data_IF_686941128152
#
_entry.id   IF_686941128152
#
_cell.length_a   1.000
_cell.length_b   1.000
_cell.length_c   1.000
_cell.angle_alpha   90.00
_cell.angle_beta   90.00
_cell.angle_gamma   90.00
#
_symmetry.space_group_name_H-M   'P 1'
#
loop_
_entity.id
_entity.type
_entity.pdbx_description
1 polymer ?
#
# COMPACT_ATOMS: atom_id res chain seq x y z
N UNK A 1 -19.29 25.24 14.82
CA UNK A 1 -17.87 24.76 15.55
C UNK A 1 -17.48 24.78 13.84
N UNK A 2 -16.58 25.21 13.49
CA UNK A 2 -15.50 24.71 12.05
C UNK A 2 -15.39 23.47 11.62
N UNK A 3 -15.97 23.36 10.86
CA UNK A 3 -15.97 21.77 10.23
C UNK A 3 -14.52 21.77 9.15
N UNK A 4 -13.47 21.66 8.98
CA UNK A 4 -12.35 21.75 7.79
C UNK A 4 -12.83 20.71 7.23
N UNK A 5 -12.90 21.52 5.73
CA UNK A 5 -13.21 20.30 4.57
C UNK A 5 -12.15 20.79 3.28
N UNK A 6 -11.52 21.81 3.45
CA UNK A 6 -10.67 21.84 2.33
C UNK A 6 -9.07 21.46 3.56
N UNK A 7 -7.85 21.40 2.77
CA UNK A 7 -6.48 21.73 3.26
C UNK A 7 -6.18 23.22 3.74
N UNK A 8 -6.53 24.34 2.90
CA UNK A 8 -6.50 25.25 3.79
C UNK A 8 -7.21 25.69 4.66
N UNK A 9 -8.42 25.23 5.23
CA UNK A 9 -9.28 25.17 6.65
C UNK A 9 -8.72 24.32 7.63
N UNK A 10 -8.17 23.60 7.19
CA UNK A 10 -7.26 22.96 8.40
C UNK A 10 -6.13 23.55 8.64
N UNK A 11 -5.63 23.84 7.68
CA UNK A 11 -4.40 24.79 8.17
C UNK A 11 -4.60 25.95 8.86
N UNK A 12 -5.69 26.71 8.51
CA UNK A 12 -6.56 27.84 9.46
C UNK A 12 -6.78 27.49 10.96
N UNK A 13 -7.63 26.18 10.76
CA UNK A 13 -8.19 25.26 12.27
C UNK A 13 -7.02 25.15 13.10
N UNK A 14 -5.56 24.96 12.57
CA UNK A 14 -4.50 24.62 12.96
C UNK A 14 -3.94 26.01 13.79
N UNK A 15 -3.57 26.75 13.15
CA UNK A 15 -3.16 28.37 13.10
C UNK A 15 -4.54 28.53 14.40
N UNK A 16 -5.20 28.73 14.76
CA UNK A 16 -6.64 28.89 15.85
C UNK A 16 -5.85 28.25 16.92
N UNK A 17 -5.79 26.76 16.56
CA UNK A 17 -5.35 26.51 17.68
C UNK A 17 -4.40 26.61 18.57
N UNK A 18 -3.24 27.22 17.70
CA UNK A 18 -1.99 27.64 18.43
C UNK A 18 -2.32 28.95 18.45
N UNK A 19 -3.33 29.39 18.34
CA UNK A 19 -3.13 31.24 18.63
C UNK A 19 -3.30 32.13 18.10
N UNK A 20 -3.39 31.93 16.97
CA UNK A 20 -3.95 32.87 15.67
C UNK A 20 -5.44 33.75 15.78
N UNK A 21 -5.71 34.78 15.42
CA UNK A 21 -4.57 36.12 15.50
C UNK A 21 -4.30 36.74 16.15
N UNK A 22 -4.19 36.04 17.57
CA UNK A 22 -3.94 37.20 18.78
C UNK A 22 -2.18 36.79 19.03
N UNK A 23 -1.64 35.27 18.48
CA UNK A 23 -0.74 35.52 18.66
C UNK A 23 -0.10 34.96 16.63
N UNK A 24 0.89 35.78 16.54
CA UNK A 24 1.37 36.22 15.37
C UNK A 24 2.54 34.95 14.98
N UNK A 25 2.23 33.84 13.93
CA UNK A 25 2.85 32.47 13.83
C UNK A 25 3.65 32.94 12.85
N UNK A 26 4.58 33.10 12.69
CA UNK A 26 5.54 32.68 11.76
C UNK A 26 6.36 32.02 11.23
N UNK A 27 5.10 31.08 10.10
CA UNK A 27 5.65 29.83 9.02
C UNK A 27 5.35 30.03 7.89
N UNK A 28 6.31 29.18 7.45
CA UNK A 28 5.81 29.61 5.48
C UNK A 28 4.83 29.01 5.78
N UNK A 29 3.58 29.13 4.68
CA UNK A 29 2.87 28.16 3.99
C UNK A 29 3.04 26.69 2.99
N UNK A 30 4.38 26.40 3.43
CA UNK A 30 4.99 25.53 2.29
C UNK A 30 5.05 24.77 3.53
N UNK A 31 5.62 24.84 4.98
CA UNK A 31 5.89 23.97 5.64
C UNK A 31 4.53 23.87 6.28
N UNK A 32 4.00 24.35 5.65
CA UNK A 32 1.95 23.98 6.73
C UNK A 32 1.64 22.93 5.54
N UNK A 33 1.86 23.07 4.11
CA UNK A 33 1.84 22.11 3.67
C UNK A 33 2.93 20.72 3.85
N UNK A 34 3.77 20.86 4.09
CA UNK A 34 4.67 19.29 4.46
C UNK A 34 4.60 18.98 5.82
N UNK A 35 3.93 19.63 6.45
CA UNK A 35 3.46 19.33 7.81
C UNK A 35 1.88 18.60 7.94
N UNK A 36 0.95 18.87 6.22
CA UNK A 36 0.40 18.60 6.43
C UNK A 36 0.09 17.25 5.60
N UNK A 37 0.79 16.97 4.66
CA UNK A 37 0.93 15.97 3.68
C UNK A 37 1.77 14.69 4.67
N UNK A 38 2.58 14.98 5.41
CA UNK A 38 3.49 14.01 6.77
C UNK A 38 1.83 13.63 7.89
N UNK A 39 1.15 14.45 8.18
CA UNK A 39 0.01 14.18 9.01
C UNK A 39 -0.87 13.01 7.93
N UNK A 40 -1.19 13.57 6.65
CA UNK A 40 -2.00 12.99 6.19
C UNK A 40 -1.59 11.18 5.75
N UNK A 41 -0.16 11.47 5.08
CA UNK A 41 0.55 9.96 5.40
C UNK A 41 0.46 8.95 6.44
N UNK A 42 1.09 9.76 7.33
CA UNK A 42 0.19 8.73 9.04
C UNK A 42 -0.68 8.15 8.73
N UNK A 43 -2.05 8.84 8.69
CA UNK A 43 -2.75 8.52 8.74
C UNK A 43 -2.90 7.51 7.91
N UNK A 44 -3.48 7.55 6.69
CA UNK A 44 -3.24 6.69 5.60
C UNK A 44 -2.17 5.20 5.94
N UNK A 45 -1.32 5.29 6.77
CA UNK A 45 -0.45 4.38 6.78
C UNK A 45 -0.96 3.61 8.41
N UNK A 46 -1.47 4.52 8.85
CA UNK A 46 -1.48 3.96 10.73
C UNK A 46 -3.24 3.55 10.86
N UNK A 47 -4.48 4.46 10.67
CA UNK A 47 -4.86 4.92 10.96
C UNK A 47 -6.09 3.83 9.66
N UNK A 48 -7.15 3.29 10.92
CA UNK A 48 -8.53 1.84 10.40
C UNK A 48 -9.39 2.77 9.01
N UNK A 49 -9.41 4.45 9.51
CA UNK A 49 -9.60 5.06 7.84
C UNK A 49 -9.28 5.45 7.09
N UNK A 50 -7.75 5.37 7.36
CA UNK A 50 -6.84 5.79 6.15
C UNK A 50 -7.09 4.85 4.66
N UNK A 51 -7.47 4.07 4.69
CA UNK A 51 -7.51 2.88 3.67
C UNK A 51 -8.30 2.21 3.37
N UNK A 52 -9.13 2.34 2.31
CA UNK A 52 -10.63 1.20 2.01
C UNK A 52 -10.22 -0.17 0.91
N UNK A 53 -10.78 -0.94 2.08
CA UNK A 53 -10.80 -2.08 0.84
C UNK A 53 -11.85 -2.13 0.05
N UNK A 54 -11.55 -2.52 -1.35
CA UNK A 54 -11.94 -2.55 -2.37
C UNK A 54 -11.77 -3.97 -3.50
N UNK A 55 -12.48 -4.20 -4.32
CA UNK A 55 -12.07 -5.21 -5.42
C UNK A 55 -12.02 -4.33 -6.60
N UNK A 56 -10.65 -4.57 -7.03
CA UNK A 56 -10.28 -3.82 -8.28
C UNK A 56 -10.11 -4.69 -9.34
N UNK A 57 -11.07 -4.66 -10.68
CA UNK A 57 -11.42 -5.49 -11.55
C UNK A 57 -9.71 -4.96 -12.62
N UNK A 58 -8.91 -5.90 -13.43
CA UNK A 58 -8.07 -5.73 -14.14
C UNK A 58 -8.09 -6.66 -15.21
N UNK A 59 -8.21 -6.20 -16.34
CA UNK A 59 -7.82 -6.62 -17.74
C UNK A 59 -6.81 -6.85 -18.30
N UNK A 60 -6.37 -7.91 -18.27
CA UNK A 60 -4.95 -8.72 -18.86
C UNK A 60 -4.66 -7.79 -20.24
N UNK A 61 -3.56 -7.78 -20.30
CA UNK A 61 -3.22 -7.31 -21.50
C UNK A 61 -2.19 -7.69 -22.41
N UNK A 62 -1.83 -7.71 -23.36
CA UNK A 62 -0.59 -8.57 -24.23
C UNK A 62 0.30 -8.30 -23.84
N UNK A 63 0.95 -7.37 -23.49
CA UNK A 63 2.49 -6.86 -22.76
C UNK A 63 2.36 -7.32 -21.21
N UNK A 64 1.58 -7.60 -20.62
CA UNK A 64 1.21 -8.68 -19.05
C UNK A 64 1.63 -10.24 -19.57
N UNK A 65 1.25 -10.68 -20.20
CA UNK A 65 1.32 -12.03 -21.55
C UNK A 65 2.46 -12.12 -21.40
N UNK A 66 3.20 -10.98 -22.57
CA UNK A 66 4.44 -11.32 -22.91
C UNK A 66 5.81 -11.14 -21.59
N UNK A 67 5.47 -10.32 -21.15
CA UNK A 67 6.23 -10.32 -19.54
C UNK A 67 6.32 -11.62 -19.12
N UNK A 68 5.09 -11.93 -19.08
CA UNK A 68 4.65 -13.43 -17.42
C UNK A 68 5.61 -14.26 -18.50
N UNK A 69 5.59 -14.48 -19.64
CA UNK A 69 5.97 -16.02 -20.43
C UNK A 69 7.92 -15.65 -20.17
N UNK A 70 8.33 -14.58 -20.02
CA UNK A 70 9.65 -14.40 -19.76
C UNK A 70 10.52 -14.29 -21.08
N UNK A 71 9.84 -13.95 -21.90
CA UNK A 71 10.53 -13.10 -23.15
C UNK A 71 11.19 -11.67 -22.99
N UNK A 72 10.64 -11.32 -21.97
CA UNK A 72 11.30 -9.44 -21.58
C UNK A 72 11.56 -9.66 -20.02
N UNK A 73 12.56 -10.52 -19.69
CA UNK A 73 13.28 -10.26 -18.10
C UNK A 73 13.66 -9.23 -17.83
N UNK A 74 12.88 -8.38 -16.77
CA UNK A 74 12.79 -7.15 -16.06
C UNK A 74 14.21 -7.54 -15.22
N UNK A 75 15.63 -6.73 -15.56
CA UNK A 75 16.61 -6.90 -14.78
C UNK A 75 17.45 -7.87 -14.62
N UNK A 76 18.39 -8.13 -15.36
CA UNK A 76 19.76 -9.34 -15.37
C UNK A 76 20.37 -8.80 -14.28
N UNK A 77 20.68 -9.55 -13.55
CA UNK A 77 22.44 -9.30 -12.74
C UNK A 77 23.34 -10.50 -12.80
N UNK A 78 24.40 -9.55 -13.27
CA UNK A 78 25.50 -10.40 -14.00
C UNK A 78 26.49 -10.52 -13.08
N UNK A 79 26.56 -11.56 -12.22
CA UNK A 79 28.03 -11.29 -10.90
C UNK A 79 29.07 -12.41 -11.67
N UNK A 80 30.06 -11.66 -11.78
CA UNK A 80 31.30 -12.90 -12.20
C UNK A 80 31.96 -13.13 -10.92
N UNK A 81 32.11 -14.20 -10.58
CA UNK A 81 32.95 -14.39 -9.29
C UNK A 81 34.53 -15.01 -9.83
N UNK A 82 35.23 -14.48 -9.68
CA UNK A 82 36.90 -14.78 -9.91
C UNK A 82 37.19 -15.88 -8.86
N UNK A 83 36.84 -17.33 -9.42
CA UNK A 83 37.94 -18.15 -8.42
C UNK A 83 39.44 -18.00 -8.11
N UNK A 84 40.24 -17.78 -7.26
CA UNK A 84 41.40 -17.72 -6.96
C UNK A 84 42.00 -18.97 -7.22
N UNK A 85 43.54 -19.04 -8.40
CA UNK A 85 43.97 -20.02 -8.73
C UNK A 85 44.16 -20.65 -7.75
N UNK A 86 43.81 -22.19 -7.79
CA UNK A 86 44.42 -23.17 -6.31
C UNK A 86 45.83 -23.23 -6.86
N UNK A 87 46.82 -22.76 -5.99
CA UNK A 87 48.21 -22.81 -5.73
C UNK A 87 48.34 -24.57 -5.57
N UNK A 88 47.96 -25.66 -6.02
CA UNK A 88 48.50 -26.64 -5.67
C UNK A 88 48.89 -27.22 -6.58
N UNK A 89 50.24 -27.66 -6.93
CA UNK A 89 50.61 -28.09 -8.07
C UNK A 89 50.31 -28.87 -9.37
N UNK A 90 49.91 -27.63 -9.67
CA UNK A 90 49.25 -28.22 -11.55
C UNK A 90 48.82 -27.25 -11.91
N UNK A 91 49.32 -26.09 -12.99
CA UNK A 91 48.81 -24.94 -12.94
C UNK A 91 47.28 -25.42 -13.74
N UNK A 92 46.65 -25.11 -13.29
CA UNK A 92 44.42 -24.46 -13.04
C UNK A 92 44.50 -23.08 -13.44
N UNK A 93 44.40 -22.53 -14.43
CA UNK A 93 43.74 -21.37 -14.34
C UNK A 93 43.06 -21.03 -13.92
N UNK A 94 42.46 -20.38 -13.27
CA UNK A 94 41.52 -20.09 -12.59
C UNK A 94 40.18 -19.72 -13.53
N UNK A 95 39.22 -20.04 -13.73
CA UNK A 95 38.10 -20.38 -14.47
C UNK A 95 37.13 -19.23 -13.88
N UNK A 96 36.89 -18.02 -14.46
CA UNK A 96 36.16 -17.24 -14.34
C UNK A 96 34.59 -17.37 -14.26
N UNK A 97 33.91 -17.73 -13.14
CA UNK A 97 32.30 -18.52 -13.62
C UNK A 97 31.73 -16.94 -13.03
N UNK A 98 30.86 -16.96 -14.51
CA UNK A 98 30.10 -16.19 -14.66
C UNK A 98 28.84 -16.70 -14.31
N UNK A 99 27.93 -15.76 -13.08
CA UNK A 99 26.70 -16.70 -12.86
C UNK A 99 25.31 -15.23 -13.39
N UNK A 100 24.34 -15.76 -13.62
CA UNK A 100 23.67 -14.81 -14.37
C UNK A 100 22.23 -15.02 -14.02
N UNK A 101 21.89 -14.03 -13.07
CA UNK A 101 20.50 -14.27 -12.54
C UNK A 101 19.34 -12.96 -13.27
N UNK A 102 18.22 -13.72 -13.70
CA UNK A 102 17.01 -13.00 -14.46
C UNK A 102 16.44 -12.65 -13.19
N UNK A 103 15.56 -11.22 -13.34
CA UNK A 103 14.57 -10.97 -12.24
C UNK A 103 13.17 -11.81 -12.67
N UNK A 104 12.57 -12.64 -12.34
CA UNK A 104 10.77 -12.78 -12.64
C UNK A 104 10.30 -11.79 -12.93
N UNK A 105 9.81 -11.82 -14.60
CA UNK A 105 8.68 -10.55 -15.22
C UNK A 105 7.20 -11.02 -14.59
N UNK A 106 6.59 -12.04 -13.90
CA UNK A 106 5.53 -12.54 -14.13
C UNK A 106 4.85 -11.63 -13.11
N UNK A 107 5.08 -9.91 -12.75
CA UNK A 107 4.05 -9.08 -12.37
C UNK A 107 3.29 -8.16 -13.09
N UNK A 108 2.16 -7.91 -12.29
CA UNK A 108 1.28 -6.86 -13.19
C UNK A 108 1.40 -5.14 -12.48
N UNK A 109 1.33 -4.25 -13.10
CA UNK A 109 1.60 -2.99 -12.56
C UNK A 109 0.57 -2.23 -11.76
N UNK A 110 0.89 -1.81 -10.52
CA UNK A 110 -0.61 -1.21 -9.80
C UNK A 110 -0.44 -0.20 -9.71
N UNK A 111 -1.75 0.37 -9.52
CA UNK A 111 -1.71 1.88 -9.27
C UNK A 111 -1.06 2.64 -7.75
N UNK A 112 -0.46 3.73 -7.88
CA UNK A 112 0.23 4.42 -6.78
C UNK A 112 -0.99 4.04 -5.50
N UNK A 113 -2.15 3.92 -5.41
CA UNK A 113 -3.06 4.74 -4.42
C UNK A 113 -3.66 3.37 -3.59
N UNK A 114 -2.86 1.78 -4.07
CA UNK A 114 -3.14 0.74 -3.71
C UNK A 114 -1.71 0.88 -2.63
N UNK A 115 -1.91 0.31 -1.78
CA UNK A 115 -1.30 0.21 -0.26
C UNK A 115 -1.24 -1.53 -0.22
N UNK A 116 -1.72 -2.38 -0.01
CA UNK A 116 -1.64 -3.65 -0.13
C UNK A 116 -3.09 -4.64 -1.05
N UNK A 117 -2.36 -5.86 -1.88
CA UNK A 117 -3.45 -6.96 -1.97
C UNK A 117 -3.77 -7.93 -0.91
N UNK A 118 -4.83 -8.03 -0.96
CA UNK A 118 -5.39 -9.49 0.31
C UNK A 118 -5.26 -10.57 -0.59
N UNK A 119 -6.60 -10.39 -1.49
CA UNK A 119 -6.73 -11.94 -2.74
C UNK A 119 -7.15 -11.84 -3.97
N UNK A 120 -6.83 -12.59 -4.42
CA UNK A 120 -6.71 -12.45 -5.95
C UNK A 120 -7.53 -13.49 -6.66
N UNK A 121 -8.72 -13.21 -7.07
CA UNK A 121 -9.73 -13.83 -7.72
C UNK A 121 -10.04 -14.13 -9.55
N UNK A 122 -9.66 -15.41 -9.87
CA UNK A 122 -9.55 -15.17 -11.59
C UNK A 122 -10.49 -15.12 -11.91
N UNK A 123 -11.22 -14.57 -12.48
CA UNK A 123 -12.60 -14.66 -13.06
C UNK A 123 -12.54 -14.90 -15.25
N UNK A 124 -12.72 -16.34 -14.99
CA UNK A 124 -13.00 -16.66 -16.36
C UNK A 124 -14.36 -16.38 -17.06
N UNK A 125 -14.09 -15.36 -17.72
CA UNK A 125 -15.43 -14.63 -18.50
C UNK A 125 -16.39 -15.72 -19.24
N UNK A 126 -15.53 -17.03 -19.58
CA UNK A 126 -16.14 -17.62 -20.49
C UNK A 126 -17.14 -19.03 -19.32
N UNK A 127 -17.96 -18.78 -19.56
CA UNK A 127 -19.30 -19.92 -19.33
C UNK A 127 -18.88 -20.65 -18.28
N UNK A 128 -18.34 -19.71 -16.63
CA UNK A 128 -18.07 -20.94 -15.91
C UNK A 128 -19.17 -20.67 -14.41
N UNK A 129 -20.19 -19.94 -14.52
CA UNK A 129 -20.97 -20.45 -13.68
C UNK A 129 -21.98 -21.81 -13.98
N UNK A 130 -22.12 -22.50 -14.96
CA UNK A 130 -22.43 -23.92 -15.46
C UNK A 130 -22.04 -25.21 -14.97
N UNK A 131 -20.49 -24.60 -15.21
CA UNK A 131 -20.22 -25.81 -15.03
C UNK A 131 -19.15 -25.95 -13.49
N UNK A 132 -19.15 -25.17 -12.61
CA UNK A 132 -19.12 -25.06 -11.53
C UNK A 132 -19.84 -25.26 -10.35
N UNK A 133 -21.28 -26.07 -10.67
CA UNK A 133 -22.36 -26.25 -9.57
C UNK A 133 -21.83 -27.35 -8.71
N UNK A 134 -20.53 -27.77 -9.31
CA UNK A 134 -19.73 -28.83 -7.73
C UNK A 134 -18.75 -28.23 -7.27
N UNK A 135 -18.23 -27.19 -7.69
CA UNK A 135 -17.15 -26.53 -7.46
C UNK A 135 -17.49 -26.05 -5.80
N UNK A 136 -16.31 -26.18 -4.98
CA UNK A 136 -16.78 -26.34 -3.21
C UNK A 136 -16.98 -24.91 -2.92
N UNK A 137 -16.45 -23.69 -3.97
CA UNK A 137 -16.67 -22.55 -3.43
C UNK A 137 -18.09 -21.81 -3.93
N UNK A 138 -18.89 -22.89 -5.07
CA UNK A 138 -19.98 -22.81 -5.36
C UNK A 138 -21.12 -23.20 -4.10
N UNK A 139 -20.51 -24.02 -3.64
CA UNK A 139 -21.56 -24.83 -2.55
C UNK A 139 -21.22 -24.05 -1.69
N UNK A 140 -20.21 -23.70 -1.02
CA UNK A 140 -19.70 -22.43 -0.13
C UNK A 140 -21.14 -21.21 -0.10
N UNK A 141 -20.78 -20.75 -1.48
CA UNK A 141 -21.97 -19.61 -1.56
C UNK A 141 -23.29 -19.53 -1.08
N UNK A 142 -23.27 -21.75 -1.47
CA UNK A 142 -24.90 -21.54 -1.98
C UNK A 142 -25.31 -21.61 -0.32
N UNK A 143 -24.11 -22.47 0.36
CA UNK A 143 -24.41 -22.16 1.55
C UNK A 143 -24.66 -21.03 2.49
N UNK A 144 -24.08 -20.05 2.69
CA UNK A 144 -23.99 -18.88 3.00
C UNK A 144 -25.43 -18.44 2.67
N UNK A 145 -25.96 -18.49 1.46
CA UNK A 145 -26.92 -17.56 0.66
C UNK A 145 -28.30 -18.37 1.52
N UNK A 146 -28.32 -20.07 1.36
CA UNK A 146 -29.54 -20.54 1.88
C UNK A 146 -29.73 -20.65 3.27
N UNK A 147 -28.55 -20.73 3.87
CA UNK A 147 -28.77 -20.83 5.36
C UNK A 147 -29.15 -19.67 6.64
N UNK A 148 -28.97 -18.45 5.72
CA UNK A 148 -29.53 -17.72 6.50
C UNK A 148 -30.64 -17.42 6.95
N UNK A 149 -31.81 -18.06 6.68
CA UNK A 149 -32.79 -18.86 7.50
C UNK A 149 -33.26 -19.98 8.34
N UNK A 150 -31.91 -20.33 8.87
CA UNK A 150 -32.31 -21.37 9.52
C UNK A 150 -31.47 -20.96 10.95
N UNK A 151 -32.45 -21.77 11.91
CA UNK A 151 -32.13 -21.42 13.35
C UNK A 151 -30.92 -21.91 14.07
N UNK A 152 -30.53 -23.07 13.19
CA UNK A 152 -29.04 -23.99 13.58
C UNK A 152 -27.88 -23.16 13.51
N UNK A 153 -27.79 -22.47 14.25
CA UNK A 153 -25.82 -21.75 14.47
C UNK A 153 -24.96 -22.39 14.52
N UNK A 154 -25.13 -23.39 15.17
CA UNK A 154 -24.03 -24.11 15.58
C UNK A 154 -23.54 -25.33 14.24
N UNK A 155 -24.98 -25.37 13.69
CA UNK A 155 -24.68 -26.96 12.26
C UNK A 155 -23.92 -25.91 11.27
N UNK A 156 -24.46 -24.51 11.17
CA UNK A 156 -24.35 -23.89 9.96
C UNK A 156 -22.73 -23.58 10.20
N UNK A 157 -21.94 -23.38 11.38
CA UNK A 157 -20.93 -22.90 11.64
C UNK A 157 -20.11 -24.07 11.45
N UNK A 158 -20.11 -25.17 12.14
CA UNK A 158 -19.77 -26.40 11.93
C UNK A 158 -19.73 -26.90 9.87
N UNK A 159 -20.87 -26.62 9.46
CA UNK A 159 -20.56 -26.85 8.00
C UNK A 159 -19.54 -26.32 7.25
N UNK A 160 -20.03 -24.32 8.00
CA UNK A 160 -18.53 -23.81 6.81
C UNK A 160 -17.23 -24.08 7.17
N UNK A 161 -16.79 -24.10 8.46
CA UNK A 161 -15.52 -24.57 8.85
C UNK A 161 -14.98 -26.03 7.99
N UNK A 162 -15.82 -26.93 7.88
CA UNK A 162 -15.28 -28.35 7.06
C UNK A 162 -15.53 -27.79 5.32
N UNK A 163 -16.12 -26.71 5.37
CA UNK A 163 -16.00 -26.44 3.71
C UNK A 163 -14.77 -25.82 3.72
N UNK A 164 -14.23 -24.81 4.56
CA UNK A 164 -12.98 -24.21 4.65
C UNK A 164 -11.83 -24.94 4.54
N UNK A 165 -12.09 -25.37 5.50
CA UNK A 165 -11.03 -27.02 5.26
C UNK A 165 -11.20 -27.70 4.20
N UNK A 166 -12.04 -27.89 3.55
CA UNK A 166 -12.03 -28.50 1.92
C UNK A 166 -11.10 -27.75 0.86
N UNK A 167 -11.77 -26.45 1.33
CA UNK A 167 -11.32 -25.62 0.28
C UNK A 167 -9.58 -25.07 0.45
N UNK A 168 -9.26 -25.27 1.76
CA UNK A 168 -7.56 -24.84 1.98
C UNK A 168 -7.23 -26.35 2.02
N UNK A 169 -7.37 -27.49 1.43
CA UNK A 169 -6.63 -28.88 1.09
C UNK A 169 -7.26 -28.62 -0.66
N UNK A 170 -8.17 -28.20 -1.23
CA UNK A 170 -7.78 -28.68 -2.30
C UNK A 170 -7.43 -26.88 -3.61
N UNK A 171 -7.90 -26.27 -3.07
CA UNK A 171 -7.21 -25.02 -3.55
C UNK A 171 -6.01 -24.06 -2.85
N UNK A 172 -5.01 -24.69 -3.00
CA UNK A 172 -4.12 -23.77 -2.83
C UNK A 172 -3.81 -22.57 -3.24
N UNK A 173 -3.62 -21.77 -1.67
CA UNK A 173 -3.63 -19.91 -2.20
C UNK A 173 -2.65 -19.82 -3.01
N UNK A 174 -2.88 -19.06 -3.99
CA UNK A 174 -1.50 -18.23 -4.82
C UNK A 174 -0.56 -17.38 -4.00
N UNK A 175 0.77 -17.66 -4.04
CA UNK A 175 1.05 -16.44 -3.06
C UNK A 175 0.88 -15.29 -3.66
N UNK A 176 0.88 -14.10 -2.62
CA UNK A 176 0.30 -12.67 -3.27
C UNK A 176 1.95 -12.32 -2.86
N UNK A 177 2.51 -11.72 -4.26
CA UNK A 177 3.42 -11.01 -3.45
C UNK A 177 3.51 -9.57 -4.47
N UNK A 178 3.62 -8.41 -3.00
CA UNK A 178 3.35 -7.17 -3.43
C UNK A 178 4.11 -6.59 -3.10
N UNK A 179 4.56 -5.04 -3.78
CA UNK A 179 5.74 -4.06 -3.16
C UNK A 179 4.74 -2.69 -3.45
N UNK A 180 4.47 -2.20 -2.63
CA UNK A 180 4.38 -0.76 -2.72
C UNK A 180 4.92 0.49 -3.60
N UNK A 181 6.24 0.14 -3.34
CA UNK A 181 7.37 0.78 -3.21
C UNK A 181 7.96 0.89 -5.23
N UNK A 182 7.48 -0.37 -5.97
CA UNK A 182 7.63 -0.82 -7.00
C UNK A 182 5.85 -1.03 -7.80
N UNK A 183 5.65 -0.50 -7.16
CA UNK A 183 3.80 -0.83 -7.60
C UNK A 183 3.81 -2.37 -8.32
N UNK A 184 4.67 -3.08 -8.26
CA UNK A 184 4.01 -4.19 -8.70
C UNK A 184 3.43 -5.29 -7.63
N UNK A 185 2.58 -5.80 -8.52
CA UNK A 185 1.96 -7.40 -7.93
C UNK A 185 2.75 -8.62 -8.67
N UNK A 186 3.26 -9.49 -7.69
CA UNK A 186 4.36 -10.32 -8.51
C UNK A 186 2.62 -11.57 -8.45
N UNK A 187 2.64 -12.62 -9.17
CA UNK A 187 1.87 -13.55 -9.80
C UNK A 187 2.30 -14.88 -10.60
N UNK A 188 2.12 -15.53 -9.44
CA UNK A 188 2.36 -17.30 -9.90
C UNK A 188 1.19 -18.15 -10.45
N UNK A 189 1.06 -17.83 -11.92
CA UNK A 189 0.19 -18.46 -12.42
C UNK A 189 0.75 -18.88 -13.27
N UNK A 190 0.20 -19.59 -14.45
CA UNK A 190 0.52 -19.97 -15.27
C UNK A 190 -0.26 -19.04 -16.94
N UNK A 191 0.78 -17.88 -17.23
CA UNK A 191 0.38 -16.85 -18.21
C UNK A 191 0.37 -17.28 -19.50
N UNK A 192 0.67 -18.53 -20.02
CA UNK A 192 0.32 -19.31 -21.06
C UNK A 192 -1.16 -20.01 -20.96
N UNK A 193 -1.37 -20.14 -19.87
CA UNK A 193 -2.99 -20.30 -20.06
C UNK A 193 -3.78 -18.86 -19.75
N UNK A 194 -3.50 -17.97 -19.92
CA UNK A 194 -4.16 -16.59 -19.92
C UNK A 194 -4.59 -16.21 -21.38
N UNK A 195 -6.00 -15.68 -21.71
CA UNK A 195 -6.24 -15.09 -22.83
C UNK A 195 -6.60 -13.23 -22.63
N UNK A 196 -5.81 -12.82 -23.81
CA UNK A 196 -6.16 -11.47 -24.04
C UNK A 196 -7.24 -10.55 -23.82
N UNK A 197 -7.21 -10.06 -22.87
CA UNK A 197 -8.80 -9.66 -22.25
C UNK A 197 -9.39 -10.53 -21.27
N UNK A 198 -8.68 -11.15 -20.81
CA UNK A 198 -9.42 -12.60 -19.44
C UNK A 198 -9.47 -11.19 -18.49
N UNK A 199 -9.93 -10.98 -17.57
CA UNK A 199 -10.37 -10.42 -16.19
C UNK A 199 -9.96 -11.31 -14.63
N UNK A 200 -9.11 -10.36 -13.66
CA UNK A 200 -8.58 -10.51 -12.38
C UNK A 200 -9.55 -9.79 -11.88
N UNK A 201 -9.63 -9.84 -10.93
CA UNK A 201 -10.67 -9.08 -9.42
C UNK A 201 -8.92 -9.51 -8.72
N UNK A 202 -8.75 -8.19 -7.82
CA UNK A 202 -7.79 -8.12 -7.09
C UNK A 202 -8.24 -7.34 -6.09
N UNK A 203 -8.27 -8.10 -4.62
CA UNK A 203 -8.79 -7.57 -3.63
C UNK A 203 -8.15 -6.81 -3.03
N UNK A 204 -8.30 -5.59 -2.93
CA UNK A 204 -6.98 -4.71 -2.49
C UNK A 204 -7.67 -3.57 -1.22
N UNK A 205 -6.79 -2.67 -0.63
CA UNK A 205 -6.74 -1.68 0.20
C UNK A 205 -6.37 -0.58 -0.58
N UNK A 206 -6.96 0.74 -1.09
CA UNK A 206 -6.72 1.80 -1.69
C UNK A 206 -6.28 2.93 -0.35
N UNK A 207 -5.73 3.58 -0.65
CA UNK A 207 -5.77 4.59 0.14
C UNK A 207 -6.81 5.40 -0.02
N UNK A 208 -7.26 6.32 0.95
CA UNK A 208 -8.35 7.15 0.97
C UNK A 208 -8.13 8.29 0.53
N UNK A 209 -8.12 8.93 -0.61
CA UNK A 209 -7.94 10.42 -1.52
C UNK A 209 -8.81 11.51 -0.35
N UNK A 210 -8.22 12.73 -0.32
CA UNK A 210 -8.60 14.31 0.67
C UNK A 210 -9.82 14.74 -0.42
N UNK A 211 -9.10 14.70 -1.45
CA UNK A 211 -9.54 15.15 -3.23
C UNK A 211 -10.78 14.41 -2.95
N UNK A 212 -11.19 13.41 -3.07
CA UNK A 212 -12.78 12.75 -3.17
C UNK A 212 -13.28 12.70 -1.95
N UNK A 213 -12.62 12.74 -0.60
CA UNK A 213 -13.78 12.88 0.54
C UNK A 213 -13.02 13.53 1.65
N UNK A 214 -13.77 14.96 1.79
CA UNK A 214 -13.75 16.15 2.13
C UNK A 214 -14.18 15.96 3.91
N UNK A 215 -14.29 14.64 4.39
CA UNK A 215 -14.58 14.57 5.72
C UNK A 215 -13.56 14.25 6.52
N UNK A 216 -12.27 13.78 5.52
CA UNK A 216 -10.78 13.62 6.20
C UNK A 216 -10.69 14.27 6.34
N UNK A 217 -10.67 16.07 6.41
CA UNK A 217 -10.37 16.87 6.80
C UNK A 217 -11.03 17.42 8.57
N UNK A 218 -11.63 16.66 8.36
CA UNK A 218 -12.77 16.88 10.06
C UNK A 218 -12.14 15.58 10.55
N UNK A 219 -11.37 14.52 10.32
CA UNK A 219 -11.32 13.58 11.13
C UNK A 219 -10.31 14.35 12.47
N UNK A 220 -10.39 13.88 13.39
CA UNK A 220 -10.12 14.31 15.28
C UNK A 220 -8.69 13.73 14.95
N UNK A 221 -8.35 12.60 14.48
CA UNK A 221 -6.68 12.35 15.05
C UNK A 221 -6.16 13.09 13.97
N UNK A 222 -6.26 13.71 12.25
CA UNK A 222 -5.87 14.44 11.41
C UNK A 222 -5.54 15.66 11.93
N UNK A 223 -6.74 16.23 12.61
CA UNK A 223 -6.76 17.36 12.93
C UNK A 223 -5.48 17.95 13.86
N UNK A 224 -5.82 17.04 15.64
CA UNK A 224 -4.76 16.88 16.13
C UNK A 224 -3.60 16.75 16.42
N UNK A 225 -3.12 15.60 15.21
CA UNK A 225 -1.31 14.97 14.90
C UNK A 225 -1.48 16.07 13.59
N UNK A 226 -1.75 16.75 13.01
CA UNK A 226 -1.57 17.76 12.12
C UNK A 226 -1.16 19.15 13.12
N UNK A 227 -2.03 19.24 14.04
CA UNK A 227 -1.54 20.34 15.21
C UNK A 227 -0.47 20.28 15.86
N UNK A 228 -0.02 18.86 16.08
CA UNK A 228 1.04 18.89 17.04
C UNK A 228 2.39 18.74 16.04
N UNK A 229 2.45 18.16 14.63
CA UNK A 229 3.17 18.23 13.92
C UNK A 229 3.58 20.24 13.57
N UNK A 230 2.50 21.17 13.15
CA UNK A 230 2.82 22.47 13.08
C UNK A 230 3.20 23.12 14.66
N UNK A 231 3.03 22.17 15.81
CA UNK A 231 3.72 23.42 16.37
C UNK A 231 5.74 23.06 16.42
N UNK A 232 6.02 21.96 16.19
CA UNK A 232 7.95 22.09 15.93
C UNK A 232 8.27 23.14 15.29
N UNK A 233 7.80 23.52 14.15
CA UNK A 233 8.07 24.74 13.34
C UNK A 233 8.29 25.88 14.43
N UNK A 234 6.76 26.10 14.84
CA UNK A 234 6.19 27.15 15.65
C UNK A 234 7.35 27.22 16.72
N UNK A 235 7.44 26.18 17.74
CA UNK A 235 8.39 26.21 19.04
C UNK A 235 10.23 26.68 18.35
N UNK A 236 10.48 25.71 17.62
CA UNK A 236 11.85 26.66 16.84
C UNK A 236 12.15 28.87 16.50
N UNK A 237 10.72 28.81 15.84
CA UNK A 237 10.83 30.47 15.50
C UNK A 237 10.96 31.34 16.36
N UNK A 238 9.93 30.50 17.79
CA UNK A 238 9.61 31.80 19.09
C UNK A 238 11.16 31.54 19.77
N UNK A 239 11.55 30.37 20.01
CA UNK A 239 12.37 29.86 20.50
C UNK A 239 13.80 31.23 20.51
N UNK A 240 13.99 30.63 18.97
CA UNK A 240 15.19 31.45 18.23
C UNK A 240 15.03 33.19 18.59
N UNK A 241 13.73 33.61 18.44
CA UNK A 241 13.17 34.91 18.55
C UNK A 241 13.68 35.42 20.05
N UNK A 242 13.23 34.43 20.64
CA UNK A 242 13.47 34.94 22.55
C UNK A 242 14.63 35.16 22.52
N UNK A 243 15.67 34.08 22.49
CA UNK A 243 17.13 34.23 21.99
C UNK A 243 17.93 35.18 21.94
N UNK A 244 17.79 35.54 20.86
CA UNK A 244 18.24 37.01 19.76
C UNK A 244 17.64 38.02 20.54
N UNK A 245 16.27 38.36 21.16
CA UNK A 245 16.02 39.35 21.74
C UNK A 245 17.23 39.16 23.13
N UNK A 246 17.36 38.22 24.01
CA UNK A 246 18.22 38.34 24.91
C UNK A 246 19.36 38.66 25.00
N UNK A 247 20.00 37.97 24.16
CA UNK A 247 21.30 38.35 23.63
C UNK A 247 21.76 39.70 22.91
N UNK A 248 20.31 40.83 23.07
CA UNK A 248 20.31 41.89 22.51
C UNK A 248 20.25 42.60 23.33
N UNK A 249 19.65 42.32 24.50
CA UNK A 249 19.25 42.79 25.92
C UNK A 249 20.85 42.80 26.86
N UNK A 250 21.39 42.23 26.66
CA UNK A 250 22.59 41.64 27.54
C UNK A 250 23.51 42.46 27.06
N UNK A 251 23.93 42.58 25.43
CA UNK A 251 24.73 43.13 24.94
C UNK A 251 24.42 44.68 25.26
N UNK A 252 23.99 45.49 24.78
CA UNK A 252 22.98 46.76 25.69
C UNK A 252 22.90 47.06 26.89
N UNK A 253 23.15 45.82 28.25
CA UNK A 253 23.45 46.19 29.53
C UNK A 253 25.07 46.45 29.88
N UNK A 254 26.06 45.73 28.66
CA UNK A 254 27.56 45.67 28.86
C UNK A 254 28.47 46.63 28.56
N UNK A 255 27.97 47.86 27.07
CA UNK A 255 28.30 49.18 26.93
C UNK A 255 27.96 49.86 27.80
#
# INVERSE_FOLDING_TARGET
>A
MAKPASRTELIDYAKRQLGSPVIEINVADEQCEDCLDDAFQMWQERHYDGVVKMPMKYQITADDINRGTGSNGVGIVTTTVTQPANTGIGTTSGADATFKYTENSNYIKMPDTIVGVNKIYRFDGSNTMTNNMFSVKYQLFLNDVYYFNSIELLTYAMTKTKLEDIDFLLNTEKQIRFNVRQERLYLDIDWNSLSIGDYIIIDCWRILDPSQSTKVFNDRFVKRYYTALLKRPVSYTHLRAHETRHDLVCRLLLE
#
